data_IF_641159977446
#
_entry.id   IF_641159977446
#
_cell.length_a   1.000
_cell.length_b   1.000
_cell.length_c   1.000
_cell.angle_alpha   90.00
_cell.angle_beta   90.00
_cell.angle_gamma   90.00
#
_symmetry.space_group_name_H-M   'P 1'
#
loop_
_entity.id
_entity.type
_entity.pdbx_description
1 polymer ?
#
# COMPACT_ATOMS: atom_id res chain seq x y z
N UNK A 1 27.17 -49.34 -34.75
CA UNK A 1 26.26 -48.92 -36.08
C UNK A 1 25.55 -49.96 -36.13
N UNK A 2 24.02 -49.82 -36.43
CA UNK A 2 22.96 -48.49 -36.22
C UNK A 2 21.47 -49.05 -36.41
N UNK A 3 20.76 -48.77 -35.92
CA UNK A 3 20.04 -47.28 -36.75
C UNK A 3 19.34 -46.69 -35.44
N UNK A 4 19.83 -45.54 -35.50
CA UNK A 4 18.79 -43.77 -35.00
C UNK A 4 17.81 -43.77 -36.18
N UNK A 5 16.47 -43.71 -36.01
CA UNK A 5 15.60 -42.77 -37.18
C UNK A 5 14.59 -43.16 -35.85
N UNK A 6 13.40 -42.62 -35.28
CA UNK A 6 12.31 -41.58 -36.01
C UNK A 6 11.77 -40.73 -34.61
N UNK A 7 12.17 -39.85 -34.10
CA UNK A 7 11.41 -38.29 -33.93
C UNK A 7 10.09 -38.66 -34.42
N UNK A 8 9.37 -38.28 -32.71
CA UNK A 8 7.71 -37.30 -32.40
C UNK A 8 7.12 -37.44 -33.88
N UNK A 9 5.69 -37.98 -33.56
CA UNK A 9 4.47 -37.10 -33.31
C UNK A 9 2.70 -38.04 -32.67
N UNK A 10 3.07 -38.32 -31.72
CA UNK A 10 1.32 -38.68 -30.84
C UNK A 10 1.27 -38.16 -29.94
N UNK A 11 1.16 -36.62 -29.46
CA UNK A 11 0.01 -36.03 -29.46
C UNK A 11 -1.09 -36.69 -28.29
N UNK A 12 -1.12 -35.96 -27.54
CA UNK A 12 -2.31 -36.07 -26.71
C UNK A 12 -3.17 -37.16 -25.46
N UNK A 13 -3.23 -36.57 -24.60
CA UNK A 13 -4.04 -37.07 -23.33
C UNK A 13 -3.53 -37.62 -22.46
N UNK A 14 -2.38 -37.23 -21.41
CA UNK A 14 -3.24 -37.31 -19.82
C UNK A 14 -3.80 -36.16 -19.29
N UNK A 15 -4.99 -35.87 -19.63
CA UNK A 15 -5.64 -35.10 -18.69
C UNK A 15 -5.60 -35.94 -16.85
N UNK A 16 -5.20 -35.43 -16.36
CA UNK A 16 -5.36 -35.92 -15.13
C UNK A 16 -5.70 -34.51 -13.98
N UNK A 17 -6.76 -34.10 -14.50
CA UNK A 17 -7.91 -33.23 -13.68
C UNK A 17 -8.47 -34.35 -12.69
N UNK A 18 -7.99 -34.57 -11.33
CA UNK A 18 -8.62 -35.35 -10.02
C UNK A 18 -8.24 -34.49 -9.22
N UNK A 19 -9.32 -33.58 -9.05
CA UNK A 19 -10.18 -32.63 -7.83
C UNK A 19 -10.66 -34.35 -6.87
N UNK A 20 -10.56 -34.22 -5.71
CA UNK A 20 -11.21 -34.95 -4.73
C UNK A 20 -10.81 -36.29 -4.09
N UNK A 21 -10.66 -36.33 -2.81
CA UNK A 21 -10.12 -36.80 -1.66
C UNK A 21 -10.99 -38.83 -2.18
N UNK A 22 -10.06 -39.35 -2.06
CA UNK A 22 -10.17 -41.01 -1.96
C UNK A 22 -8.56 -41.44 -2.55
N UNK A 23 -8.84 -42.59 -0.98
CA UNK A 23 -8.03 -43.65 -0.69
C UNK A 23 -7.61 -43.81 -1.97
N UNK A 24 -6.44 -43.91 -2.85
CA UNK A 24 -6.33 -45.13 -4.00
C UNK A 24 -4.88 -45.79 -3.25
N UNK A 25 -5.16 -46.81 -2.45
CA UNK A 25 -3.71 -47.72 -2.41
C UNK A 25 -3.47 -48.56 -3.51
N UNK A 26 -2.66 -48.45 -4.02
CA UNK A 26 -1.99 -48.93 -5.15
C UNK A 26 -0.80 -50.00 -4.29
N UNK A 27 -0.93 -51.02 -3.32
CA UNK A 27 -0.64 -51.95 -2.56
C UNK A 27 1.06 -53.05 -3.90
N UNK A 28 1.88 -51.98 -3.92
CA UNK A 28 3.09 -53.17 -5.08
C UNK A 28 4.31 -52.29 -5.20
N UNK A 29 4.52 -50.76 -5.21
CA UNK A 29 5.88 -50.02 -5.23
C UNK A 29 6.49 -49.97 -3.75
N UNK A 30 7.39 -50.67 -3.48
CA UNK A 30 7.72 -50.15 -2.64
C UNK A 30 9.42 -49.62 -2.94
N UNK A 31 9.40 -48.56 -2.91
CA UNK A 31 10.56 -47.40 -2.87
C UNK A 31 10.72 -46.95 -4.26
N UNK A 32 10.51 -45.89 -5.04
CA UNK A 32 11.78 -45.27 -5.31
C UNK A 32 12.08 -44.43 -4.56
N UNK A 33 13.18 -44.50 -3.57
CA UNK A 33 13.91 -43.68 -3.21
C UNK A 33 14.72 -42.59 -4.05
N UNK A 34 14.44 -41.64 -4.20
CA UNK A 34 14.87 -40.31 -4.31
C UNK A 34 14.37 -39.21 -4.89
N UNK A 35 12.93 -38.72 -5.27
CA UNK A 35 12.08 -37.83 -5.49
C UNK A 35 10.75 -37.51 -4.74
N UNK A 36 11.23 -36.86 -3.52
CA UNK A 36 9.75 -35.89 -2.96
C UNK A 36 9.84 -35.19 -4.36
N UNK A 37 8.21 -35.45 -4.94
CA UNK A 37 7.76 -34.17 -5.09
C UNK A 37 8.26 -33.20 -4.40
N UNK A 38 8.77 -32.06 -4.91
CA UNK A 38 9.48 -31.05 -4.63
C UNK A 38 7.85 -30.39 -4.57
N UNK A 39 6.93 -30.13 -3.37
CA UNK A 39 5.93 -29.09 -3.08
C UNK A 39 6.52 -28.03 -3.22
N UNK A 40 6.15 -27.80 -4.96
CA UNK A 40 6.63 -25.75 -5.15
C UNK A 40 6.33 -25.06 -4.33
N UNK A 41 7.21 -24.73 -3.35
CA UNK A 41 6.95 -23.49 -2.15
C UNK A 41 6.42 -22.48 -3.23
N UNK A 42 5.22 -22.04 -3.17
CA UNK A 42 4.78 -20.91 -3.59
C UNK A 42 4.42 -19.57 -2.37
N UNK A 43 4.97 -18.65 -2.84
CA UNK A 43 4.23 -16.84 -2.28
C UNK A 43 2.89 -16.50 -2.80
N UNK A 44 1.78 -16.54 -1.91
CA UNK A 44 0.28 -15.97 -2.62
C UNK A 44 0.40 -14.60 -2.02
N UNK A 45 -0.21 -13.58 -3.13
CA UNK A 45 -0.56 -12.28 -2.39
C UNK A 45 -2.08 -12.89 -2.32
N UNK A 46 -2.88 -12.71 -0.95
CA UNK A 46 -4.87 -13.09 -0.70
C UNK A 46 -4.74 -11.60 -0.38
N UNK A 47 -6.44 -11.67 -0.85
CA UNK A 47 -7.44 -10.84 0.04
C UNK A 47 -7.54 -11.74 1.56
N UNK A 48 -8.58 -10.77 2.17
CA UNK A 48 -8.83 -11.20 3.45
C UNK A 48 -10.09 -12.47 3.49
N UNK A 49 -10.15 -12.75 2.55
CA UNK A 49 -11.30 -13.65 2.26
C UNK A 49 -10.03 -14.94 1.89
N UNK A 50 -9.08 -14.82 1.74
CA UNK A 50 -8.31 -16.13 1.09
C UNK A 50 -8.37 -16.42 -0.66
N UNK A 51 -9.04 -15.37 -1.26
CA UNK A 51 -8.55 -15.22 -2.77
C UNK A 51 -7.11 -15.04 -2.99
N UNK A 52 -6.47 -15.86 -3.57
CA UNK A 52 -5.36 -15.93 -4.04
C UNK A 52 -5.39 -14.99 -5.67
N UNK A 53 -4.97 -13.51 -5.31
CA UNK A 53 -4.82 -12.01 -6.55
C UNK A 53 -3.69 -12.80 -7.11
N UNK A 54 -2.23 -13.28 -6.86
CA UNK A 54 -1.40 -13.66 -6.96
C UNK A 54 -0.25 -14.67 -6.59
N UNK A 55 0.25 -15.72 -7.21
CA UNK A 55 0.81 -16.18 -7.01
C UNK A 55 2.23 -16.07 -7.83
N UNK A 56 3.41 -16.61 -7.11
CA UNK A 56 5.13 -16.63 -7.67
C UNK A 56 5.29 -18.11 -7.10
N UNK A 57 6.00 -18.45 -7.84
CA UNK A 57 6.77 -19.47 -7.26
C UNK A 57 8.31 -19.35 -6.57
N UNK A 58 8.44 -19.93 -4.95
CA UNK A 58 8.93 -19.39 -4.22
C UNK A 58 10.70 -19.77 -5.01
N UNK A 59 11.27 -19.06 -5.91
CA UNK A 59 12.79 -19.33 -6.08
C UNK A 59 13.35 -18.57 -5.26
N UNK A 60 14.58 -19.40 -4.68
CA UNK A 60 15.52 -18.54 -3.55
C UNK A 60 15.36 -17.69 -2.60
N UNK A 61 15.56 -16.80 -2.19
CA UNK A 61 15.49 -15.66 -1.22
C UNK A 61 14.12 -14.78 -1.52
N UNK A 62 13.01 -15.10 -2.50
CA UNK A 62 12.05 -14.46 -3.04
C UNK A 62 11.31 -14.11 -1.44
N UNK A 63 10.84 -13.30 -1.25
CA UNK A 63 9.92 -12.38 0.28
C UNK A 63 8.65 -11.90 -0.32
N UNK A 64 7.70 -12.13 0.65
CA UNK A 64 6.29 -11.57 0.23
C UNK A 64 6.31 -10.16 -0.56
N UNK A 65 7.06 -9.19 -0.32
CA UNK A 65 7.94 -7.80 -0.37
C UNK A 65 8.35 -7.72 -2.30
N UNK A 66 9.52 -8.66 -2.58
CA UNK A 66 9.44 -9.30 -3.92
C UNK A 66 8.76 -9.64 -4.96
N UNK A 67 7.55 -10.06 -4.19
CA UNK A 67 6.85 -10.97 -4.77
C UNK A 67 5.88 -9.94 -5.54
N UNK A 68 5.28 -9.22 -4.16
CA UNK A 68 4.46 -7.93 -4.83
C UNK A 68 4.68 -7.12 -5.76
N UNK A 69 6.19 -6.25 -5.66
CA UNK A 69 6.81 -5.40 -6.31
C UNK A 69 6.87 -6.31 -7.69
N UNK A 70 7.22 -7.33 -7.82
CA UNK A 70 7.38 -7.85 -8.95
C UNK A 70 5.50 -8.26 -9.97
N UNK A 71 4.60 -8.09 -8.88
CA UNK A 71 2.95 -8.32 -9.28
C UNK A 71 2.92 -7.10 -9.50
N UNK A 72 3.36 -5.46 -9.24
CA UNK A 72 3.46 -4.34 -9.75
C UNK A 72 3.47 -4.35 -10.69
N UNK A 73 5.48 -4.62 -10.59
CA UNK A 73 5.69 -4.51 -12.61
C UNK A 73 5.07 -5.26 -13.44
N UNK A 74 4.34 -6.47 -13.36
CA UNK A 74 3.79 -6.96 -14.43
C UNK A 74 1.94 -6.75 -14.34
N UNK A 75 1.90 -5.24 -13.77
CA UNK A 75 0.57 -4.51 -14.14
C UNK A 75 -0.47 -5.35 -13.09
N UNK A 76 -0.65 -6.06 -12.06
CA UNK A 76 -1.36 -6.76 -11.43
C UNK A 76 -2.42 -6.02 -10.44
N UNK A 77 -3.88 -6.31 -10.94
CA UNK A 77 -4.56 -5.61 -9.71
C UNK A 77 -4.24 -6.32 -8.36
N UNK A 78 -4.15 -5.72 -7.57
CA UNK A 78 -4.21 -6.05 -6.14
C UNK A 78 -4.68 -5.30 -4.94
N UNK A 79 -6.25 -4.59 -5.51
CA UNK A 79 -7.50 -4.54 -5.07
C UNK A 79 -7.98 -5.84 -3.64
N UNK A 80 -8.03 -5.06 -2.74
CA UNK A 80 -8.18 -5.50 -1.41
C UNK A 80 -7.27 -6.84 -0.89
N UNK A 81 -6.23 -6.44 -1.25
CA UNK A 81 -4.58 -7.23 -0.85
C UNK A 81 -4.83 -7.30 0.61
N UNK A 82 -4.72 -8.95 1.12
CA UNK A 82 -4.76 -8.19 2.98
C UNK A 82 -2.80 -8.76 3.05
N UNK A 83 -2.08 -7.39 3.54
CA UNK A 83 -0.89 -6.98 3.54
C UNK A 83 -0.27 -6.68 4.63
N UNK A 84 -1.26 -6.74 6.12
CA UNK A 84 -0.82 -6.27 7.03
C UNK A 84 1.08 -6.47 8.04
N UNK A 85 1.43 -5.84 7.83
CA UNK A 85 2.74 -5.69 8.74
C UNK A 85 3.90 -6.10 7.49
N UNK A 86 3.29 -5.59 6.13
CA UNK A 86 4.50 -5.74 5.68
C UNK A 86 5.48 -5.30 4.99
N UNK A 87 6.51 -5.57 4.80
CA UNK A 87 7.96 -4.63 4.63
C UNK A 87 8.11 -4.37 3.32
N UNK A 88 7.45 -2.86 2.70
CA UNK A 88 7.71 -2.78 1.60
C UNK A 88 8.82 -0.91 1.66
N UNK A 89 9.91 -1.21 2.88
CA UNK A 89 10.37 0.01 3.26
C UNK A 89 11.88 -0.22 1.79
N UNK A 90 11.92 1.08 1.38
CA UNK A 90 12.80 1.18 0.39
C UNK A 90 12.18 1.14 -1.22
N UNK A 91 11.52 0.06 -0.94
CA UNK A 91 10.67 -0.08 -2.53
C UNK A 91 9.92 0.30 -3.27
N UNK A 92 10.13 -0.02 -5.04
CA UNK A 92 8.62 0.97 -5.46
C UNK A 92 7.95 0.03 -5.99
N UNK A 93 6.86 0.41 -5.60
CA UNK A 93 5.47 0.45 -5.96
C UNK A 93 4.67 1.18 -6.74
N UNK A 94 5.21 1.79 -7.82
CA UNK A 94 4.68 2.95 -8.42
C UNK A 94 3.35 2.30 -9.66
N UNK A 95 2.56 3.25 -9.98
CA UNK A 95 1.66 2.82 -10.45
C UNK A 95 0.65 1.46 -10.20
N UNK A 96 0.49 1.60 -9.14
CA UNK A 96 0.26 0.54 -8.57
C UNK A 96 -1.49 0.51 -8.44
N UNK A 97 -2.09 -0.79 -8.16
CA UNK A 97 -3.31 -1.06 -7.65
C UNK A 97 -3.77 -1.06 -6.48
N UNK A 98 -3.85 -0.66 -5.34
CA UNK A 98 -4.09 -0.95 -3.82
C UNK A 98 -5.03 -0.71 -3.93
N UNK A 99 -6.56 -0.38 -4.54
CA UNK A 99 -7.73 -0.05 -3.66
C UNK A 99 -8.19 -1.01 -2.58
N UNK A 100 -8.97 -0.43 -1.30
CA UNK A 100 -9.39 -1.07 -0.18
C UNK A 100 -8.49 -2.05 -0.02
N UNK A 101 -6.57 -2.20 -0.04
CA UNK A 101 -6.04 -3.04 0.63
C UNK A 101 -5.65 -2.71 2.20
N UNK A 102 -5.26 -3.68 2.74
CA UNK A 102 -5.08 -4.14 4.44
C UNK A 102 -3.60 -3.96 4.29
N UNK A 103 -2.91 -2.40 4.63
CA UNK A 103 -1.58 -2.30 4.87
C UNK A 103 -0.92 -1.27 7.18
N UNK A 104 -2.48 -2.24 7.36
CA UNK A 104 -2.15 -1.73 8.94
C UNK A 104 -0.83 -2.35 8.94
N UNK A 105 -0.59 -1.32 9.80
CA UNK A 105 1.21 -1.59 10.74
C UNK A 105 2.05 -1.85 9.56
N UNK A 106 1.74 -1.99 8.33
CA UNK A 106 3.27 -2.13 7.03
C UNK A 106 3.84 -1.34 7.22
N UNK A 107 5.21 -1.35 6.74
CA UNK A 107 6.76 -0.28 6.69
C UNK A 107 6.75 -0.52 5.55
N UNK A 108 6.72 1.01 5.38
CA UNK A 108 6.33 1.81 3.94
C UNK A 108 7.96 2.64 3.69
N UNK A 109 8.42 2.87 5.07
CA UNK A 109 9.27 3.66 5.12
C UNK A 109 10.20 4.16 4.11
N UNK A 110 10.78 4.94 2.97
CA UNK A 110 11.65 5.46 1.79
C UNK A 110 11.08 4.30 0.70
N UNK A 111 10.18 4.10 0.54
CA UNK A 111 9.39 3.71 -0.46
C UNK A 111 8.91 4.68 -1.40
N UNK A 112 8.77 4.13 -2.25
CA UNK A 112 8.09 5.32 -3.78
C UNK A 112 6.51 4.33 -3.87
N UNK A 113 5.54 5.41 -4.37
CA UNK A 113 4.31 4.54 -4.30
C UNK A 113 3.41 5.79 -5.73
N UNK A 114 4.66 6.80 -6.17
CA UNK A 114 4.14 7.42 -7.29
C UNK A 114 3.03 6.81 -7.88
N UNK A 115 2.03 7.89 -8.38
CA UNK A 115 0.69 7.51 -9.17
C UNK A 115 -0.14 6.26 -9.12
N UNK A 116 -0.15 6.06 -7.80
CA UNK A 116 -0.81 4.47 -7.66
C UNK A 116 -2.14 4.86 -6.78
N UNK A 117 -2.71 3.77 -6.88
CA UNK A 117 -4.16 4.03 -6.62
C UNK A 117 -4.40 3.35 -4.96
N UNK A 118 -4.35 3.51 -3.85
CA UNK A 118 -4.72 3.44 -2.36
C UNK A 118 -6.50 3.54 -1.82
N UNK A 119 -6.88 4.22 -2.99
CA UNK A 119 -8.44 4.42 -2.25
C UNK A 119 -8.84 3.56 -1.60
N UNK A 120 -9.38 4.07 -0.17
CA UNK A 120 -10.67 2.95 0.58
C UNK A 120 -9.50 2.43 1.23
N UNK A 121 -7.81 1.96 1.31
CA UNK A 121 -7.16 1.00 2.12
C UNK A 121 -6.95 1.93 3.70
N UNK A 122 -6.60 0.59 4.40
CA UNK A 122 -6.32 0.86 5.61
C UNK A 122 -4.54 0.43 5.90
N UNK A 123 -4.37 2.14 5.95
CA UNK A 123 -2.95 2.31 6.66
C UNK A 123 -2.80 2.66 8.34
N UNK A 124 -3.73 2.33 8.93
CA UNK A 124 -4.01 2.49 10.13
C UNK A 124 -2.52 1.49 10.66
N UNK A 125 -1.78 2.47 11.81
CA UNK A 125 -0.53 2.34 12.02
C UNK A 125 0.59 2.17 11.42
N UNK A 126 0.76 2.72 10.07
CA UNK A 126 1.54 2.34 9.37
C UNK A 126 2.88 3.45 9.35
N UNK A 127 4.49 2.61 9.09
CA UNK A 127 5.25 3.40 8.98
C UNK A 127 5.79 3.97 7.55
N UNK A 128 5.32 5.38 7.03
CA UNK A 128 5.56 5.54 5.77
C UNK A 128 6.74 7.21 6.01
N UNK A 129 7.57 6.94 7.48
CA UNK A 129 8.31 8.16 7.00
C UNK A 129 9.26 7.98 5.78
N UNK A 130 9.02 9.69 5.09
CA UNK A 130 9.87 9.43 4.02
C UNK A 130 9.31 8.88 2.80
N UNK A 131 8.11 8.36 2.73
CA UNK A 131 8.02 7.83 1.36
C UNK A 131 7.43 8.85 0.51
N UNK A 132 7.42 8.43 -1.01
CA UNK A 132 6.84 9.56 -1.85
C UNK A 132 5.43 9.09 -2.25
N UNK A 133 5.10 9.39 -2.50
CA UNK A 133 3.69 9.26 -2.88
C UNK A 133 2.31 10.41 -3.71
N UNK A 134 3.67 10.86 -4.43
CA UNK A 134 2.86 11.87 -5.63
C UNK A 134 1.72 11.56 -6.84
N UNK A 135 1.16 12.72 -6.55
CA UNK A 135 -0.19 12.25 -7.60
C UNK A 135 -1.12 10.56 -7.61
N UNK A 136 -0.85 10.18 -6.42
CA UNK A 136 -1.71 9.40 -6.06
C UNK A 136 -2.79 9.71 -5.37
N UNK A 137 -3.94 8.48 -5.86
CA UNK A 137 -5.24 8.34 -5.71
C UNK A 137 -4.79 7.93 -3.91
N UNK A 138 -5.12 8.43 -3.06
CA UNK A 138 -5.91 8.33 -1.38
C UNK A 138 -7.01 8.71 -0.95
N UNK A 139 -7.91 8.48 -2.14
CA UNK A 139 -9.61 8.79 -1.34
C UNK A 139 -9.61 8.19 0.02
N UNK A 140 -10.40 8.45 0.43
CA UNK A 140 -11.11 7.74 2.06
C UNK A 140 -10.28 6.93 2.60
N UNK A 141 -8.91 6.92 2.38
CA UNK A 141 -8.09 6.56 3.04
C UNK A 141 -8.06 6.05 4.67
N UNK A 142 -7.81 5.36 5.54
CA UNK A 142 -7.79 5.80 7.04
C UNK A 142 -6.33 5.20 7.42
N UNK A 143 -5.84 6.54 8.02
CA UNK A 143 -4.51 6.18 8.17
C UNK A 143 -4.17 7.12 9.67
N UNK A 144 -5.07 6.24 10.82
CA UNK A 144 -5.00 6.75 11.94
C UNK A 144 -3.54 6.60 12.65
N UNK A 145 -3.04 7.38 13.62
CA UNK A 145 -1.98 7.07 14.31
C UNK A 145 -0.72 6.52 13.29
N UNK A 146 -0.68 6.75 12.05
CA UNK A 146 0.34 6.61 10.64
C UNK A 146 1.65 7.68 11.51
N UNK A 147 2.62 7.20 11.34
CA UNK A 147 3.92 8.21 10.72
C UNK A 147 4.27 8.50 9.45
N UNK A 148 3.43 9.57 9.13
CA UNK A 148 4.09 9.93 7.95
C UNK A 148 4.67 11.19 7.49
N UNK A 149 5.85 11.27 9.39
CA UNK A 149 6.80 12.28 8.57
C UNK A 149 7.63 12.58 7.44
N UNK A 150 7.87 13.43 7.17
CA UNK A 150 8.68 13.93 5.61
C UNK A 150 8.06 13.17 4.57
N UNK A 151 6.63 12.44 3.89
CA UNK A 151 6.47 11.84 3.27
C UNK A 151 5.97 13.20 2.23
N UNK A 152 5.72 12.92 1.01
CA UNK A 152 5.41 13.64 -0.08
C UNK A 152 4.22 13.48 -0.96
N UNK A 153 3.05 14.00 -0.56
CA UNK A 153 1.93 14.03 -1.13
C UNK A 153 1.64 14.63 -2.08
N UNK A 154 3.03 15.34 -2.78
CA UNK A 154 2.54 16.21 -3.63
C UNK A 154 1.09 16.35 -5.31
N UNK A 155 0.56 16.57 -5.57
CA UNK A 155 -0.51 16.63 -6.52
C UNK A 155 -1.87 15.38 -6.20
N UNK A 156 -1.36 14.52 -4.87
CA UNK A 156 -2.41 13.56 -4.71
C UNK A 156 -4.04 13.31 -4.09
N UNK A 157 -4.68 12.83 -4.26
CA UNK A 157 -6.23 13.29 -3.79
C UNK A 157 -5.90 12.24 -2.21
N UNK A 158 -6.60 13.48 -1.03
CA UNK A 158 -6.72 12.46 0.03
C UNK A 158 -8.02 12.96 0.89
N UNK A 159 -9.02 12.88 -0.28
CA UNK A 159 -10.22 13.68 0.49
C UNK A 159 -10.99 12.08 1.26
N UNK A 160 -11.72 12.96 2.21
CA UNK A 160 -12.01 12.07 2.79
C UNK A 160 -11.62 11.01 3.59
N UNK A 161 -10.42 11.30 3.81
CA UNK A 161 -9.34 10.48 4.31
C UNK A 161 -9.12 10.85 5.67
N UNK A 162 -9.21 9.47 6.79
CA UNK A 162 -8.42 9.99 8.51
C UNK A 162 -7.15 9.56 8.47
N UNK A 163 -6.55 10.86 9.20
CA UNK A 163 -4.80 10.88 9.38
C UNK A 163 -4.73 10.93 10.67
N UNK A 164 -6.03 11.00 12.08
CA UNK A 164 -5.71 11.43 13.09
C UNK A 164 -5.43 10.73 14.03
N UNK A 165 -4.62 11.45 14.86
CA UNK A 165 -3.26 11.11 15.98
C UNK A 165 -2.27 10.25 15.24
N UNK A 166 -1.78 11.23 14.05
CA UNK A 166 -0.42 10.61 12.96
C UNK A 166 0.34 11.51 13.81
N UNK A 167 2.00 11.23 13.02
CA UNK A 167 2.97 11.97 13.26
C UNK A 167 3.15 12.48 11.18
N UNK A 168 2.98 13.60 11.22
CA UNK A 168 3.31 14.20 10.08
C UNK A 168 4.06 15.48 9.58
N UNK A 169 4.66 15.38 11.13
CA UNK A 169 5.57 16.58 10.50
C UNK A 169 6.75 16.84 9.79
N UNK A 170 6.98 18.07 9.17
CA UNK A 170 7.56 18.19 7.91
C UNK A 170 6.81 17.29 6.32
N UNK A 171 5.88 16.80 6.72
CA UNK A 171 4.74 16.00 5.38
C UNK A 171 4.63 17.35 4.34
N UNK A 172 4.56 16.83 2.78
CA UNK A 172 4.90 18.25 1.80
C UNK A 172 3.10 17.80 1.26
N UNK A 173 2.52 18.72 1.73
CA UNK A 173 0.93 18.32 1.28
C UNK A 173 0.22 19.54 -0.11
N UNK A 174 1.79 20.27 -0.52
CA UNK A 174 1.49 20.60 -2.16
C UNK A 174 0.75 20.59 -3.15
N UNK A 175 -0.47 21.25 -3.61
CA UNK A 175 -1.09 20.75 -4.18
C UNK A 175 -1.94 19.97 -4.26
N UNK A 176 -1.72 19.45 -2.95
CA UNK A 176 -2.76 17.51 -2.38
C UNK A 176 -4.53 18.40 -2.39
N UNK A 177 -5.65 17.90 -2.82
CA UNK A 177 -6.70 17.68 -2.54
C UNK A 177 -7.24 16.85 -0.95
N UNK A 178 -7.13 17.97 0.56
CA UNK A 178 -7.52 17.51 1.52
C UNK A 178 -8.90 18.36 1.94
N UNK A 179 -10.23 17.87 0.99
CA UNK A 179 -11.09 18.18 1.31
C UNK A 179 -12.24 16.96 2.31
N UNK A 180 -12.39 17.40 3.36
CA UNK A 180 -12.96 16.84 4.61
C UNK A 180 -12.06 15.67 5.29
N UNK A 181 -10.27 16.13 5.33
CA UNK A 181 -9.83 15.12 5.86
C UNK A 181 -10.02 15.35 7.16
N UNK A 182 -9.81 14.52 8.11
CA UNK A 182 -9.35 14.58 9.69
C UNK A 182 -8.09 14.59 9.88
N UNK A 183 -7.28 16.09 10.49
CA UNK A 183 -6.31 15.69 11.19
C UNK A 183 -6.18 15.94 12.68
N UNK A 184 -7.42 15.36 13.40
CA UNK A 184 -7.66 15.87 14.52
C UNK A 184 -6.18 14.87 15.80
N UNK A 185 -5.76 16.00 16.53
CA UNK A 185 -4.46 15.36 17.31
C UNK A 185 -3.56 15.20 16.53
N UNK A 186 -3.28 15.37 15.06
CA UNK A 186 -2.27 15.08 14.85
C UNK A 186 -0.73 16.34 15.19
N UNK A 187 0.53 15.33 14.86
CA UNK A 187 1.93 16.32 14.85
C UNK A 187 1.54 16.75 13.36
N UNK A 188 1.34 18.49 12.86
CA UNK A 188 1.73 18.65 12.02
C UNK A 188 2.88 19.91 11.49
N UNK A 189 3.71 19.69 12.43
CA UNK A 189 5.22 20.36 13.25
C UNK A 189 5.39 20.95 11.45
N UNK A 190 5.72 22.15 10.57
CA UNK A 190 6.34 22.31 9.59
C UNK A 190 6.25 22.00 8.51
N UNK A 191 4.51 21.02 8.28
CA UNK A 191 3.97 20.67 7.27
C UNK A 191 3.68 21.85 6.23
N UNK A 192 3.76 21.22 5.16
CA UNK A 192 3.74 22.22 3.55
C UNK A 192 2.28 22.42 3.04
N UNK A 193 1.45 23.20 3.26
CA UNK A 193 -0.04 23.35 2.69
C UNK A 193 -0.07 24.12 0.89
N UNK A 194 0.92 24.61 0.62
CA UNK A 194 0.83 25.73 -0.33
C UNK A 194 0.26 24.89 -1.85
N UNK A 195 -0.57 25.32 -1.94
CA UNK A 195 -1.77 25.08 -3.00
C UNK A 195 -3.08 24.06 -3.03
N UNK A 196 -2.61 23.45 -1.68
CA UNK A 196 -3.78 22.60 -1.23
C UNK A 196 -5.05 22.84 -1.18
N UNK A 197 -6.00 22.65 -0.84
CA UNK A 197 -7.55 22.15 -0.80
C UNK A 197 -7.89 21.79 0.38
N UNK A 198 -8.24 22.79 1.52
CA UNK A 198 -8.26 22.60 2.93
C UNK A 198 -9.91 22.46 3.06
N UNK A 199 -11.09 22.61 2.10
CA UNK A 199 -12.47 22.56 2.37
C UNK A 199 -12.91 21.65 3.54
N UNK A 200 -13.23 22.05 4.48
CA UNK A 200 -13.71 21.04 5.77
C UNK A 200 -12.71 20.48 6.12
N UNK A 201 -11.18 20.80 5.97
CA UNK A 201 -10.43 19.90 6.82
C UNK A 201 -10.01 20.00 8.24
N UNK A 202 -10.41 19.08 9.10
CA UNK A 202 -10.31 19.26 10.53
C UNK A 202 -9.13 19.11 11.07
N UNK A 203 -8.20 20.14 11.71
CA UNK A 203 -7.42 20.27 12.62
C UNK A 203 -7.80 20.48 14.10
N UNK A 204 -8.83 19.83 14.29
CA UNK A 204 -8.76 20.13 16.14
C UNK A 204 -7.80 19.59 16.46
N UNK A 205 -7.44 20.27 17.66
CA UNK A 205 -5.91 19.80 18.73
C UNK A 205 -5.07 19.24 17.79
N UNK A 206 -4.88 19.44 16.46
CA UNK A 206 -3.36 19.74 15.61
C UNK A 206 -2.53 20.48 16.16
N UNK A 207 -1.34 19.76 16.28
CA UNK A 207 0.06 21.20 16.45
C UNK A 207 0.46 21.24 14.75
N UNK A 208 0.29 22.66 14.98
CA UNK A 208 0.52 23.55 13.08
C UNK A 208 2.05 24.50 13.31
N UNK A 209 2.42 24.09 14.14
CA UNK A 209 3.91 25.03 14.73
C UNK A 209 4.95 24.99 13.18
N UNK A 210 5.05 26.12 12.72
CA UNK A 210 5.73 26.47 11.48
C UNK A 210 5.13 26.00 10.42
N UNK A 211 3.78 25.63 10.50
CA UNK A 211 2.70 26.09 9.13
C UNK A 211 2.94 27.28 8.79
N UNK A 212 2.83 27.54 7.42
CA UNK A 212 2.24 28.73 6.72
C UNK A 212 1.25 28.38 5.81
N UNK A 213 0.20 29.41 6.20
CA UNK A 213 -1.12 29.05 5.80
C UNK A 213 -1.30 30.17 4.82
N UNK A 214 -2.04 30.71 3.96
CA UNK A 214 -2.17 31.94 3.04
C UNK A 214 -4.06 32.19 4.10
N UNK A 215 -4.20 33.49 3.79
CA UNK A 215 -5.64 33.97 4.19
C UNK A 215 -6.64 32.82 3.51
N UNK A 216 -6.44 32.75 2.23
CA UNK A 216 -7.52 31.90 1.26
C UNK A 216 -7.54 30.23 1.86
N UNK A 217 -6.54 29.62 2.25
CA UNK A 217 -6.77 28.36 2.45
C UNK A 217 -6.92 28.10 3.95
N UNK A 218 -7.43 28.66 4.36
CA UNK A 218 -7.84 28.62 5.86
C UNK A 218 -9.10 29.09 6.10
N UNK A 219 -9.82 30.02 5.44
CA UNK A 219 -11.50 29.98 5.33
C UNK A 219 -12.58 29.00 5.66
N UNK A 220 -12.21 28.10 5.26
CA UNK A 220 -13.26 27.07 5.08
C UNK A 220 -12.38 25.80 5.66
N UNK A 221 -11.44 26.22 6.63
CA UNK A 221 -10.75 25.02 7.37
C UNK A 221 -11.30 25.25 8.64
N UNK A 222 -11.36 24.20 9.61
CA UNK A 222 -11.45 23.81 11.12
C UNK A 222 -10.45 23.84 11.85
N UNK A 223 -10.45 24.85 12.69
CA UNK A 223 -8.93 25.09 13.08
C UNK A 223 -9.19 25.50 14.99
N UNK A 224 -10.07 24.33 15.47
CA UNK A 224 -10.82 24.97 16.82
C UNK A 224 -9.50 23.92 17.87
N UNK A 225 -8.91 24.82 18.79
CA UNK A 225 -8.02 24.56 19.71
C UNK A 225 -6.90 23.58 18.90
N UNK A 226 -6.70 24.29 17.85
CA UNK A 226 -5.22 24.20 16.91
C UNK A 226 -4.19 24.59 17.49
N UNK A 227 -3.38 24.66 17.85
CA UNK A 227 -1.91 25.05 17.94
C UNK A 227 -1.17 25.18 17.26
N UNK A 228 -1.67 26.97 16.55
CA UNK A 228 -1.41 27.68 15.69
C UNK A 228 -1.34 29.36 16.01
N UNK A 229 0.33 29.45 15.46
CA UNK A 229 0.66 30.99 15.54
C UNK A 229 0.43 31.76 14.84
N UNK A 230 -0.56 32.46 14.30
CA UNK A 230 -0.75 33.63 13.10
C UNK A 230 0.68 34.69 13.52
N UNK A 231 1.79 34.56 13.02
CA UNK A 231 2.89 35.14 12.72
C UNK A 231 2.55 36.87 11.77
N UNK A 232 1.63 36.95 11.07
CA UNK A 232 1.29 38.08 10.25
C UNK A 232 0.00 38.76 9.96
N UNK A 233 -0.84 38.33 10.69
CA UNK A 233 -2.19 38.95 10.10
C UNK A 233 -2.96 39.46 11.42
N UNK A 234 -3.62 40.65 10.83
CA UNK A 234 -4.53 41.45 12.31
C UNK A 234 -6.10 40.69 12.59
N UNK A 235 -6.29 39.67 11.60
CA UNK A 235 -7.29 39.17 11.79
C UNK A 235 -7.48 38.07 12.61
N UNK A 236 -6.77 38.03 13.18
CA UNK A 236 -7.23 36.70 14.45
C UNK A 236 -7.34 37.30 15.80
N UNK A 237 -9.04 38.47 15.64
CA UNK A 237 -9.59 38.67 16.20
C UNK A 237 -11.18 38.96 16.17
#
# INVERSE_FOLDING_TARGET
>A
MSKLKLIILLGVLLNISITYAGHINIDGISTISGTTLNEIEVIQIKSKDGTVLYEANKNGNNTLASVLVEAVKNGIDLRNAYLPKINLSHQSIENSILEYTNLRQANLSESNFNNSNLSGSDLTLVKAKRAVMTNSNMLAIRAVKANLAYVDFTGSDLSDSVLANGNMKYTIFSGTNLVNVDFRSSDLTGAKFSNSNLERTDFRGANLLGVEFSTKQISEAILDKADWFCRKSLKCM
#
